data_IF_352348046262
#
_entry.id   IF_352348046262
#
_cell.length_a   1.000
_cell.length_b   1.000
_cell.length_c   1.000
_cell.angle_alpha   90.00
_cell.angle_beta   90.00
_cell.angle_gamma   90.00
#
_symmetry.space_group_name_H-M   'P 1'
#
loop_
_entity.id
_entity.type
_entity.pdbx_description
1 polymer ?
#
# COMPACT_ATOMS: atom_id res chain seq x y z
N UNK A 1 8.91 -11.64 7.58
CA UNK A 1 8.70 -10.60 7.18
C UNK A 1 7.90 -10.15 8.58
N UNK A 2 7.85 -8.76 9.22
CA UNK A 2 7.00 -8.37 10.00
C UNK A 2 6.14 -7.25 9.86
N UNK A 3 4.47 -7.20 9.65
CA UNK A 3 4.04 -6.70 9.53
C UNK A 3 3.36 -5.80 10.72
N UNK A 4 3.61 -3.67 10.71
CA UNK A 4 2.80 -3.76 11.72
C UNK A 4 2.20 -2.10 11.49
N UNK A 5 0.80 -2.34 11.65
CA UNK A 5 -0.14 -1.25 11.73
C UNK A 5 -0.13 -0.32 12.50
N UNK A 6 0.11 0.84 11.65
CA UNK A 6 -0.07 2.44 12.58
C UNK A 6 -1.35 3.17 12.56
N UNK A 7 -2.50 2.82 11.67
CA UNK A 7 -3.72 3.66 11.22
C UNK A 7 -3.83 3.90 9.91
N UNK A 8 -5.24 4.34 9.70
CA UNK A 8 -5.69 4.01 8.08
C UNK A 8 -4.59 3.32 7.36
N UNK A 9 -4.03 3.76 6.09
CA UNK A 9 -3.32 3.17 5.37
C UNK A 9 -2.19 2.82 5.54
N UNK A 10 -1.53 3.33 6.76
CA UNK A 10 -0.07 3.25 7.11
C UNK A 10 0.39 1.70 7.91
N UNK A 11 1.39 1.43 7.07
CA UNK A 11 1.70 0.32 7.72
C UNK A 11 3.09 0.37 7.35
N UNK A 12 4.02 -0.34 8.33
CA UNK A 12 5.38 -0.54 8.38
C UNK A 12 5.71 -1.99 8.22
N UNK A 13 6.30 -2.26 7.00
CA UNK A 13 6.43 -3.68 6.63
C UNK A 13 8.04 -4.05 6.86
N UNK A 14 8.87 -4.75 7.27
CA UNK A 14 10.04 -5.10 7.92
C UNK A 14 10.32 -6.45 7.16
N UNK A 15 11.10 -6.53 6.27
CA UNK A 15 11.80 -7.69 5.44
C UNK A 15 13.49 -7.89 5.67
N UNK A 16 13.37 -8.90 5.58
CA UNK A 16 14.87 -9.72 5.74
C UNK A 16 15.69 -9.42 3.89
N UNK A 17 16.40 -9.12 4.04
CA UNK A 17 17.56 -9.09 3.15
C UNK A 17 18.78 -9.05 3.00
N UNK A 18 19.87 -9.89 1.90
CA UNK A 18 21.35 -9.96 2.06
C UNK A 18 21.96 -9.21 2.76
N UNK A 19 21.52 -7.77 2.58
CA UNK A 19 22.04 -6.99 3.30
C UNK A 19 21.81 -6.07 4.64
N UNK A 20 20.94 -6.85 4.97
CA UNK A 20 19.99 -6.40 6.26
C UNK A 20 19.04 -6.28 6.18
N UNK A 21 17.86 -5.80 7.42
CA UNK A 21 16.68 -5.38 6.95
C UNK A 21 16.63 -3.95 6.00
N UNK A 22 15.67 -4.37 5.61
CA UNK A 22 14.47 -3.20 4.51
C UNK A 22 13.23 -2.74 5.14
N UNK A 23 13.18 -1.45 5.29
CA UNK A 23 11.79 -1.56 6.29
C UNK A 23 10.55 -0.62 5.23
N UNK A 24 9.77 -0.74 4.52
CA UNK A 24 8.83 -0.42 3.43
C UNK A 24 7.74 0.45 4.45
N UNK A 25 7.26 1.61 4.00
CA UNK A 25 6.27 2.42 4.56
C UNK A 25 5.11 2.60 3.47
N UNK A 26 4.08 2.32 3.93
CA UNK A 26 2.59 2.94 2.88
C UNK A 26 2.32 3.88 4.02
N UNK A 27 1.64 4.50 2.63
CA UNK A 27 0.99 6.21 2.82
C UNK A 27 0.80 6.68 3.64
N UNK A 28 1.67 7.39 5.08
CA UNK A 28 2.13 7.98 5.75
C UNK A 28 1.06 8.73 5.80
N UNK A 29 0.62 8.75 7.11
CA UNK A 29 -0.32 10.10 7.21
C UNK A 29 0.27 11.42 8.66
N UNK A 30 -0.60 12.15 8.09
CA UNK A 30 -0.41 13.66 8.82
C UNK A 30 -0.99 13.83 10.12
N UNK A 31 -0.40 14.54 10.91
CA UNK A 31 -1.11 14.43 12.24
C UNK A 31 -2.31 15.35 12.14
N UNK A 32 -3.55 14.97 12.12
CA UNK A 32 -5.04 15.83 11.71
C UNK A 32 -5.66 14.98 11.63
N UNK A 33 -6.12 13.28 11.96
CA UNK A 33 -7.23 12.66 12.02
C UNK A 33 -7.33 12.05 13.42
N UNK A 34 -6.58 12.54 14.73
CA UNK A 34 -7.16 11.86 16.07
C UNK A 34 -5.86 11.03 16.44
N UNK A 35 -5.34 10.47 15.40
CA UNK A 35 -4.37 9.60 15.76
C UNK A 35 -3.04 10.12 16.32
N UNK A 36 -2.79 9.44 16.67
CA UNK A 36 -0.81 9.96 17.13
C UNK A 36 -0.37 9.35 16.28
N UNK A 37 0.78 10.30 15.85
CA UNK A 37 1.69 10.32 14.69
C UNK A 37 2.59 9.17 14.75
N UNK A 38 3.10 8.61 14.10
CA UNK A 38 3.72 7.61 14.28
C UNK A 38 5.36 7.93 14.36
N UNK A 39 6.33 7.35 14.95
CA UNK A 39 7.97 7.88 14.63
C UNK A 39 8.26 7.09 13.65
N UNK A 40 8.14 7.21 12.50
CA UNK A 40 8.43 6.44 11.05
C UNK A 40 9.86 6.08 10.82
N UNK A 41 10.90 5.34 10.13
CA UNK A 41 12.22 5.20 9.41
C UNK A 41 12.14 4.40 8.15
N UNK A 42 12.12 4.97 7.11
CA UNK A 42 11.90 3.41 6.20
C UNK A 42 13.14 3.64 4.87
N UNK A 43 13.46 3.00 4.38
CA UNK A 43 13.96 2.98 3.15
C UNK A 43 13.09 2.97 2.42
N UNK A 44 11.61 2.62 1.57
CA UNK A 44 11.14 3.05 1.00
C UNK A 44 9.55 3.16 1.14
N UNK A 45 9.43 4.25 0.71
CA UNK A 45 7.65 4.78 1.04
C UNK A 45 7.25 4.62 -0.48
N UNK A 46 5.78 3.86 -0.36
CA UNK A 46 4.59 3.69 -1.04
C UNK A 46 3.59 4.78 -0.44
N UNK A 47 3.25 5.30 -1.98
CA UNK A 47 1.81 6.56 -1.64
C UNK A 47 1.28 6.28 -2.74
N UNK A 48 -0.40 5.67 -2.06
CA UNK A 48 -1.10 4.78 -3.43
C UNK A 48 -1.58 5.96 -3.96
N UNK A 49 -1.86 7.36 -3.42
CA UNK A 49 -2.70 8.54 -4.08
C UNK A 49 -2.25 9.69 -3.09
N UNK A 50 -2.09 10.79 -4.04
CA UNK A 50 -1.65 12.26 -3.37
C UNK A 50 -2.57 13.30 -2.61
N UNK A 51 -3.83 12.29 -1.47
CA UNK A 51 -4.53 12.67 -0.28
C UNK A 51 -3.79 13.24 0.56
N UNK A 52 -3.88 14.06 1.47
CA UNK A 52 -3.56 14.59 3.03
C UNK A 52 -3.18 13.47 3.36
N UNK A 53 -4.16 12.54 3.68
CA UNK A 53 -4.01 11.48 4.32
C UNK A 53 -3.26 10.15 4.28
N UNK A 54 -2.39 10.52 2.94
CA UNK A 54 -1.27 9.36 2.67
C UNK A 54 -0.48 9.60 1.80
N UNK A 55 0.25 10.93 2.26
CA UNK A 55 1.02 11.31 1.75
C UNK A 55 2.37 12.52 2.16
N UNK A 56 2.26 12.27 3.85
CA UNK A 56 3.11 12.52 4.72
C UNK A 56 4.46 12.14 4.71
N UNK A 57 4.98 11.67 3.43
CA UNK A 57 6.37 11.27 3.38
C UNK A 57 7.70 11.88 4.20
N UNK A 58 7.48 13.24 4.00
CA UNK A 58 8.86 14.17 4.67
C UNK A 58 8.48 13.96 6.43
N UNK A 59 7.64 13.52 6.74
CA UNK A 59 7.37 12.99 8.00
C UNK A 59 8.51 11.74 8.46
N UNK A 60 8.34 10.92 7.56
CA UNK A 60 9.50 9.61 7.58
C UNK A 60 10.67 9.85 7.47
N UNK A 61 11.49 9.45 8.17
CA UNK A 61 13.30 9.42 8.11
C UNK A 61 13.46 8.56 7.66
N UNK A 62 15.16 8.53 6.68
CA UNK A 62 15.42 7.49 6.60
C UNK A 62 15.95 6.28 7.61
N UNK A 63 16.33 5.55 7.10
CA UNK A 63 16.90 4.52 8.23
C UNK A 63 18.79 5.26 8.15
N UNK A 64 19.29 4.24 8.71
CA UNK A 64 20.77 4.05 8.80
C UNK A 64 21.67 3.79 7.57
N UNK A 65 21.10 2.89 6.62
CA UNK A 65 21.53 2.41 5.57
C UNK A 65 20.63 3.33 4.28
N UNK A 66 20.07 3.71 4.23
CA UNK A 66 19.13 4.77 3.39
C UNK A 66 18.61 6.16 4.08
N UNK A 67 19.65 6.92 3.88
CA UNK A 67 19.55 8.42 4.67
C UNK A 67 18.47 9.02 3.54
N UNK A 68 18.05 9.07 2.93
CA UNK A 68 17.25 9.71 1.89
C UNK A 68 16.14 8.35 1.58
N UNK A 69 14.95 7.88 1.73
CA UNK A 69 14.01 7.15 1.72
C UNK A 69 13.56 7.49 -0.46
N UNK A 70 13.79 5.58 -0.49
CA UNK A 70 13.23 5.68 -1.90
C UNK A 70 11.29 6.12 -1.90
N UNK A 71 10.99 6.80 -2.58
CA UNK A 71 9.63 7.39 -2.41
C UNK A 71 9.25 6.71 -4.00
N UNK A 72 7.93 6.12 -3.95
CA UNK A 72 6.94 5.32 -5.12
C UNK A 72 5.65 6.27 -4.98
N UNK A 73 5.01 6.74 -6.15
CA UNK A 73 4.00 7.39 -6.04
C UNK A 73 3.42 7.46 -7.08
N UNK A 74 3.38 6.09 -7.63
CA UNK A 74 2.03 5.79 -8.53
C UNK A 74 2.72 4.27 -9.24
N UNK A 75 1.66 3.94 -10.32
CA UNK A 75 2.10 2.77 -11.27
C UNK A 75 3.10 2.62 -11.66
N UNK A 76 4.08 1.37 -11.94
CA UNK A 76 5.24 0.55 -12.55
C UNK A 76 5.54 -0.08 -11.35
N UNK A 77 7.01 -0.49 -12.34
CA UNK A 77 7.60 -1.69 -11.81
C UNK A 77 8.40 -1.24 -10.76
N UNK A 78 8.78 -1.67 -9.96
CA UNK A 78 10.22 -1.32 -8.72
C UNK A 78 10.91 -2.23 -8.45
N UNK A 79 12.35 -2.04 -8.16
CA UNK A 79 13.03 -3.01 -7.59
C UNK A 79 13.80 -2.14 -6.22
N UNK A 80 14.01 -2.80 -5.07
CA UNK A 80 15.08 -1.86 -4.10
C UNK A 80 15.61 -2.75 -3.07
N UNK A 81 16.57 -2.79 -3.06
CA UNK A 81 17.73 -3.87 -2.05
C UNK A 81 16.59 -5.69 -2.20
N UNK A 82 16.42 -5.78 -3.29
CA UNK A 82 16.00 -7.40 -3.29
C UNK A 82 14.03 -7.49 -2.92
N UNK A 83 13.33 -6.47 -2.46
CA UNK A 83 12.19 -5.79 -2.69
C UNK A 83 11.52 -5.76 -3.73
N UNK A 84 10.79 -6.50 -4.57
CA UNK A 84 9.94 -6.33 -6.07
C UNK A 84 8.80 -5.45 -5.55
N UNK A 85 8.06 -4.71 -5.99
CA UNK A 85 6.97 -3.99 -5.98
C UNK A 85 6.46 -3.19 -7.26
N UNK A 86 5.25 -3.80 -7.69
CA UNK A 86 4.33 -3.99 -8.64
C UNK A 86 2.92 -2.63 -8.55
N UNK A 87 3.32 -0.98 -9.25
CA UNK A 87 2.46 -0.21 -8.62
C UNK A 87 0.72 -0.87 -10.08
N UNK A 88 -0.15 -0.65 -9.83
CA UNK A 88 -0.60 -1.14 -10.62
C UNK A 88 -2.02 -0.21 -10.65
N UNK A 89 -2.31 0.80 -11.92
CA UNK A 89 -3.26 2.03 -11.76
C UNK A 89 -4.69 1.42 -11.13
N UNK A 90 -5.47 2.23 -10.50
CA UNK A 90 -6.71 1.99 -9.99
C UNK A 90 -7.10 3.16 -9.73
N UNK A 91 -8.47 3.17 -9.57
CA UNK A 91 -9.46 4.30 -9.05
C UNK A 91 -9.88 4.49 -7.64
N UNK A 92 -10.33 5.59 -6.92
CA UNK A 92 -10.60 6.11 -5.74
C UNK A 92 -12.52 5.99 -6.18
N UNK A 93 -13.00 5.55 -6.86
CA UNK A 93 -14.20 5.37 -7.13
C UNK A 93 -14.51 4.54 -8.29
N UNK A 94 -15.56 4.11 -7.97
CA UNK A 94 -17.00 2.91 -9.50
C UNK A 94 -16.89 4.03 -10.47
N UNK A 95 -16.10 4.99 -10.83
CA UNK A 95 -16.79 5.61 -11.62
C UNK A 95 -15.28 6.21 -12.44
N UNK A 96 -14.26 5.62 -12.84
CA UNK A 96 -13.03 5.98 -13.16
C UNK A 96 -12.20 7.29 -12.96
N UNK A 97 -12.24 7.61 -11.52
CA UNK A 97 -11.83 8.46 -11.07
C UNK A 97 -12.35 9.79 -11.18
N UNK A 98 -13.89 9.74 -11.42
CA UNK A 98 -14.00 10.95 -11.89
C UNK A 98 -14.53 11.50 -10.66
N UNK A 99 -14.71 11.11 -9.42
CA UNK A 99 -15.18 11.48 -8.26
C UNK A 99 -14.26 11.68 -7.34
N UNK A 100 -13.16 11.12 -7.32
CA UNK A 100 -12.15 10.97 -6.09
C UNK A 100 -10.70 10.85 -7.03
N UNK A 101 -10.45 10.52 -7.84
CA UNK A 101 -9.30 10.73 -8.68
C UNK A 101 -8.73 9.16 -8.74
N UNK A 102 -7.19 9.15 -9.03
CA UNK A 102 -6.30 7.47 -9.56
C UNK A 102 -5.94 7.14 -8.08
N UNK A 103 -5.99 5.65 -7.73
CA UNK A 103 -5.47 5.04 -7.06
C UNK A 103 -4.08 4.15 -7.38
N UNK A 104 -3.16 3.68 -6.49
CA UNK A 104 -2.27 2.74 -7.17
C UNK A 104 -1.64 1.41 -5.77
N UNK A 105 -3.23 0.20 -6.49
CA UNK A 105 -2.84 -0.89 -6.13
C UNK A 105 -1.29 -0.96 -5.64
N UNK A 106 -0.35 -1.73 -4.49
CA UNK A 106 0.93 -2.00 -4.41
C UNK A 106 1.01 -3.70 -4.33
N UNK A 107 1.38 -3.94 -4.90
CA UNK A 107 1.73 -5.74 -4.80
C UNK A 107 3.46 -5.87 -4.23
N UNK A 108 3.52 -5.67 -3.14
CA UNK A 108 5.20 -6.12 -2.39
C UNK A 108 5.43 -7.62 -2.58
N UNK A 109 6.62 -7.79 -3.08
CA UNK A 109 6.72 -9.18 -2.51
C UNK A 109 8.21 -9.26 -1.93
N UNK A 110 8.97 -10.41 -1.14
CA UNK A 110 9.81 -10.07 -0.43
C UNK A 110 9.80 -11.26 0.58
N UNK A 111 10.76 -11.91 0.71
CA UNK A 111 11.31 -13.28 1.62
C UNK A 111 10.51 -14.57 0.98
N UNK A 112 9.80 -14.57 -0.06
CA UNK A 112 8.90 -15.35 -0.63
C UNK A 112 7.60 -15.22 -0.22
N UNK A 113 7.29 -13.91 0.26
CA UNK A 113 6.07 -13.28 0.33
C UNK A 113 5.34 -12.61 -0.04
N UNK A 114 4.31 -12.06 -0.36
CA UNK A 114 3.15 -10.91 -1.42
C UNK A 114 2.20 -10.57 -0.91
N UNK A 115 3.12 -8.84 -0.35
CA UNK A 115 1.84 -8.31 0.35
C UNK A 115 0.67 -7.65 -0.76
N UNK A 116 -0.66 -7.39 -0.58
CA UNK A 116 -0.82 -6.67 -1.55
C UNK A 116 -1.58 -5.92 -1.01
N UNK A 117 -1.19 -4.24 -1.11
CA UNK A 117 -1.86 -2.95 -0.58
C UNK A 117 -2.87 -2.24 -1.40
N UNK A 118 -4.19 -2.77 -1.29
CA UNK A 118 -5.26 -1.99 -2.33
C UNK A 118 -5.51 -0.39 -2.07
N UNK A 119 -4.54 0.09 -1.42
CA UNK A 119 -4.55 1.91 -1.16
C UNK A 119 -6.28 1.89 -0.98
N UNK A 120 -6.90 3.15 -1.12
CA UNK A 120 -7.88 3.71 -1.31
C UNK A 120 -9.17 3.28 -2.94
N UNK A 121 -8.68 2.15 -2.60
CA UNK A 121 -9.59 1.29 -4.02
C UNK A 121 -11.23 2.08 -3.51
N UNK A 122 -11.49 2.16 -4.81
CA UNK A 122 -13.38 2.58 -4.56
C UNK A 122 -13.51 1.74 -5.97
N UNK A 123 -13.36 1.19 -6.91
CA UNK A 123 -13.46 -0.01 -8.02
C UNK A 123 -14.20 -1.15 -6.88
N UNK A 124 -15.58 -1.65 -7.47
CA UNK A 124 -16.12 -3.04 -6.91
C UNK A 124 -15.60 -4.24 -7.43
N UNK A 125 -15.12 -3.92 -8.51
CA UNK A 125 -14.74 -5.08 -9.25
C UNK A 125 -13.30 -5.04 -9.55
N UNK A 126 -12.49 -5.86 -9.86
CA UNK A 126 -10.68 -6.13 -10.40
C UNK A 126 -11.25 -5.73 -11.99
N UNK A 127 -10.50 -5.31 -12.53
CA UNK A 127 -10.66 -5.97 -14.11
C UNK A 127 -9.25 -7.30 -14.39
N UNK A 128 -9.22 -7.86 -15.75
CA UNK A 128 -8.69 -9.27 -15.79
C UNK A 128 -6.77 -8.38 -15.49
N UNK A 129 -6.99 -7.79 -15.92
CA UNK A 129 -5.59 -6.91 -15.82
C UNK A 129 -4.94 -6.74 -14.75
N UNK A 130 -5.64 -6.30 -13.77
CA UNK A 130 -5.17 -6.40 -12.28
C UNK A 130 -5.13 -7.01 -11.29
N UNK A 131 -6.35 -8.46 -11.40
CA UNK A 131 -6.41 -9.86 -11.23
C UNK A 131 -4.83 -10.71 -11.57
N UNK A 132 -4.41 -10.46 -13.06
CA UNK A 132 -3.13 -11.30 -13.06
C UNK A 132 -1.77 -10.52 -12.38
N UNK A 133 -1.89 -9.58 -11.44
CA UNK A 133 -0.64 -9.01 -10.59
C UNK A 133 -0.98 -9.32 -8.69
N UNK A 134 -2.68 -10.09 -8.64
CA UNK A 134 -2.80 -9.92 -7.36
C UNK A 134 -3.12 -11.27 -6.74
N UNK A 135 -3.49 -12.24 -7.70
CA UNK A 135 -3.81 -13.27 -7.56
C UNK A 135 -3.21 -14.20 -6.91
N UNK A 136 -2.11 -14.08 -7.12
CA UNK A 136 -0.64 -14.32 -5.75
C UNK A 136 -0.37 -14.01 -4.20
N UNK A 137 -1.51 -13.25 -4.20
CA UNK A 137 -1.21 -12.41 -2.57
C UNK A 137 -1.31 -13.48 -1.58
N UNK A 138 -0.69 -13.51 -0.25
CA UNK A 138 -0.35 -14.06 0.54
C UNK A 138 -1.22 -12.86 1.43
N UNK A 139 -0.81 -11.86 1.95
CA UNK A 139 -1.67 -10.74 2.50
C UNK A 139 -2.10 -9.97 1.71
N UNK A 140 -3.70 -9.80 2.16
CA UNK A 140 -4.09 -8.44 1.29
C UNK A 140 -4.63 -7.21 2.97
N UNK A 141 -4.07 -5.97 2.47
CA UNK A 141 -4.29 -5.09 3.00
C UNK A 141 -5.67 -4.05 1.80
N UNK A 142 -6.73 -4.54 2.70
CA UNK A 142 -7.96 -3.71 2.02
C UNK A 142 -8.52 -2.56 2.77
N UNK A 143 -9.04 -1.90 2.35
CA UNK A 143 -10.21 -0.68 3.11
C UNK A 143 -11.22 -1.11 3.34
N UNK A 144 -12.20 -1.00 4.35
CA UNK A 144 -13.60 -1.02 4.69
C UNK A 144 -14.42 0.20 5.30
N UNK A 145 -13.82 1.31 4.65
CA UNK A 145 -14.57 2.89 6.03
C UNK A 145 -15.84 3.11 5.09
N UNK A 146 -16.30 2.51 3.50
CA UNK A 146 -18.04 2.70 3.20
C UNK A 146 -17.97 3.71 2.84
N UNK A 147 -17.22 5.20 3.34
CA UNK A 147 -17.63 6.23 2.80
C UNK A 147 -16.64 6.76 1.87
N UNK A 148 -15.75 6.79 1.83
CA UNK A 148 -14.67 7.35 1.29
C UNK A 148 -14.22 6.69 0.40
N UNK A 149 -14.22 5.10 0.73
CA UNK A 149 -13.62 3.70 -0.10
C UNK A 149 -14.70 2.66 0.05
N UNK A 150 -14.51 1.74 -0.50
CA UNK A 150 -15.36 0.31 -0.44
C UNK A 150 -16.10 0.00 1.13
N UNK A 151 -16.83 -0.71 1.12
CA UNK A 151 -17.80 -1.33 2.28
C UNK A 151 -17.17 -2.36 2.58
N UNK A 152 -17.65 -3.03 4.19
CA UNK A 152 -17.33 -4.09 4.24
C UNK A 152 -18.02 -5.40 3.25
N UNK A 153 -19.01 -5.20 2.41
CA UNK A 153 -19.49 -5.81 1.48
C UNK A 153 -18.92 -5.79 -0.16
N UNK A 154 -18.59 -4.72 -0.26
CA UNK A 154 -17.53 -4.75 -1.40
C UNK A 154 -16.36 -4.90 -1.02
N UNK A 155 -15.74 -5.14 -0.06
CA UNK A 155 -14.37 -5.41 0.66
C UNK A 155 -14.59 -7.06 0.59
N UNK A 156 -15.56 -7.45 0.68
CA UNK A 156 -15.76 -9.28 0.76
C UNK A 156 -15.68 -9.83 -0.57
N UNK A 157 -16.51 -9.24 -1.33
CA UNK A 157 -16.33 -9.81 -2.79
C UNK A 157 -14.80 -9.48 -3.60
N UNK A 158 -14.06 -8.03 -3.27
CA UNK A 158 -12.61 -8.23 -3.40
C UNK A 158 -12.14 -9.34 -3.25
N UNK A 159 -12.34 -9.43 -1.93
CA UNK A 159 -11.00 -11.00 -0.95
C UNK A 159 -11.72 -12.46 -2.08
N UNK A 160 -12.93 -12.18 -2.34
CA UNK A 160 -13.19 -13.28 -3.19
C UNK A 160 -12.74 -13.77 -4.69
N UNK A 161 -12.51 -12.24 -5.06
CA UNK A 161 -11.68 -12.31 -6.44
C UNK A 161 -10.01 -12.44 -6.35
N UNK A 162 -9.59 -11.67 -5.35
CA UNK A 162 -8.11 -11.97 -4.93
C UNK A 162 -8.10 -13.53 -4.50
N UNK A 163 -8.43 -13.95 -3.37
CA UNK A 163 -8.65 -15.50 -2.70
C UNK A 163 -7.30 -15.47 -1.68
N UNK A 164 -7.01 -14.24 -0.89
CA UNK A 164 -5.23 -13.84 -0.24
C UNK A 164 -5.83 -15.19 0.63
N UNK A 165 -4.47 -15.71 1.03
CA UNK A 165 -4.25 -16.41 1.98
C UNK A 165 -5.19 -15.72 3.28
N UNK A 166 -4.36 -14.46 3.84
CA UNK A 166 -4.69 -13.51 5.13
C UNK A 166 -5.50 -12.41 4.41
#
# INVERSE_FOLDING_TARGET
MQIQWFGQSCFKITSKSTNGDVILVTDPYANKYGLKKPKLSADIITVSHNHEDHNDCQSVKGTSNTPDPFIIKGPGEYEFKGIFIYGIPSYHDNEHGAQRGQNTIYVISAEGITVTHLGDIGERELTAEQLEYVEDSDILLIPVGGKYTIDGKEAAKLVSQIEPRI
#
